data_IF_749124171596
#
_entry.id   IF_749124171596
#
_cell.length_a   1.000
_cell.length_b   1.000
_cell.length_c   1.000
_cell.angle_alpha   90.00
_cell.angle_beta   90.00
_cell.angle_gamma   90.00
#
_symmetry.space_group_name_H-M   'P 1'
#
loop_
_entity.id
_entity.type
_entity.pdbx_description
1 polymer ?
#
# COMPACT_ATOMS: atom_id res chain seq x y z
N UNK A 1 -3.65 76.17 1.42
CA UNK A 1 -3.84 75.33 1.12
C UNK A 1 -3.48 73.66 1.41
N UNK A 2 -3.02 72.92 2.46
CA UNK A 2 -2.08 71.97 2.37
C UNK A 2 -2.59 70.98 1.65
N UNK A 3 -2.27 69.83 0.69
CA UNK A 3 -2.72 68.50 0.24
C UNK A 3 -1.68 67.60 0.92
N UNK A 4 -2.71 66.88 2.06
CA UNK A 4 -2.15 65.44 2.87
C UNK A 4 -1.89 64.48 2.14
N UNK A 5 -1.09 63.48 1.39
CA UNK A 5 -1.38 62.26 0.89
C UNK A 5 -1.39 61.50 1.95
N UNK A 6 -2.38 60.23 2.25
CA UNK A 6 -2.27 59.67 3.24
C UNK A 6 -1.85 58.09 1.76
N UNK A 7 -0.53 57.71 1.98
CA UNK A 7 -0.50 56.54 1.56
C UNK A 7 -0.47 54.93 2.18
N UNK A 8 -1.79 54.21 1.50
CA UNK A 8 -2.02 53.42 2.43
C UNK A 8 -0.99 51.80 1.69
N UNK A 9 -0.37 51.65 2.84
CA UNK A 9 0.79 50.47 2.58
C UNK A 9 -0.27 49.30 2.99
N UNK A 10 -0.28 48.88 1.66
CA UNK A 10 -0.97 46.91 1.30
C UNK A 10 -0.22 45.91 1.93
N UNK A 11 0.01 45.20 3.13
CA UNK A 11 0.88 44.72 2.98
C UNK A 11 0.36 43.20 3.00
N UNK A 12 1.14 42.87 1.68
CA UNK A 12 1.20 41.79 1.62
C UNK A 12 1.66 40.31 1.98
N UNK A 13 0.68 39.60 2.73
CA UNK A 13 1.11 38.59 3.57
C UNK A 13 1.21 37.50 2.74
N UNK A 14 2.30 36.94 2.17
CA UNK A 14 2.90 35.58 1.54
C UNK A 14 2.60 34.68 2.21
N UNK A 15 1.15 33.92 1.81
CA UNK A 15 1.21 32.54 2.80
C UNK A 15 2.16 31.32 2.17
N UNK A 16 3.12 31.03 2.42
CA UNK A 16 3.84 30.15 1.91
C UNK A 16 3.14 28.60 2.43
N UNK A 17 2.71 27.94 1.58
CA UNK A 17 2.55 26.81 2.11
C UNK A 17 3.47 25.53 2.19
N UNK A 18 3.77 25.16 3.47
CA UNK A 18 4.66 24.17 3.91
C UNK A 18 4.05 22.73 3.02
N UNK A 19 4.57 22.43 1.76
CA UNK A 19 4.20 21.30 1.58
C UNK A 19 5.37 20.06 2.45
N UNK A 20 5.03 19.23 3.31
CA UNK A 20 5.49 18.59 3.78
C UNK A 20 6.01 17.48 3.04
N UNK A 21 7.60 16.85 3.04
CA UNK A 21 8.24 16.20 2.31
C UNK A 21 7.38 14.87 2.44
N UNK A 22 7.04 14.19 1.31
CA UNK A 22 6.98 13.02 1.46
C UNK A 22 7.93 12.12 2.43
N UNK A 23 7.84 11.48 3.50
CA UNK A 23 8.49 10.87 4.28
C UNK A 23 8.98 10.19 3.22
N UNK A 24 10.37 9.28 2.98
CA UNK A 24 11.13 8.25 2.93
C UNK A 24 10.89 7.60 4.18
N UNK A 25 10.66 6.61 3.63
CA UNK A 25 10.71 5.12 4.81
C UNK A 25 11.93 5.02 5.48
N UNK A 26 11.67 5.16 6.91
CA UNK A 26 12.99 4.64 7.24
C UNK A 26 13.83 3.36 7.38
N UNK A 27 14.67 2.70 7.98
CA UNK A 27 15.22 1.49 7.80
C UNK A 27 14.37 0.63 8.98
N UNK A 28 13.94 1.45 9.81
CA UNK A 28 12.71 0.73 10.85
C UNK A 28 11.31 0.71 10.56
N UNK A 29 10.91 1.27 9.76
CA UNK A 29 9.49 0.82 8.98
C UNK A 29 10.09 0.01 7.74
N UNK A 30 10.85 0.19 7.04
CA UNK A 30 11.18 -1.04 6.05
C UNK A 30 11.49 -2.27 6.56
N UNK A 31 11.96 -2.85 7.84
CA UNK A 31 12.27 -3.66 8.22
C UNK A 31 10.98 -4.34 9.07
N UNK A 32 9.66 -3.32 9.12
CA UNK A 32 8.63 -3.49 9.94
C UNK A 32 7.72 -4.18 8.86
N UNK A 33 7.98 -3.06 7.63
CA UNK A 33 6.98 -3.55 6.35
C UNK A 33 7.42 -5.32 5.93
N UNK A 34 8.51 -5.70 5.82
CA UNK A 34 9.51 -7.09 5.30
C UNK A 34 8.60 -7.75 6.30
N UNK A 35 8.66 -7.63 7.90
CA UNK A 35 7.52 -8.18 8.62
C UNK A 35 6.54 -8.38 8.36
N UNK A 36 5.48 -7.91 8.23
CA UNK A 36 4.32 -7.54 7.79
C UNK A 36 3.93 -8.23 6.02
N UNK A 37 5.36 -8.65 5.33
CA UNK A 37 4.91 -8.94 4.38
C UNK A 37 5.09 -10.76 4.19
N UNK A 38 5.87 -10.89 4.96
CA UNK A 38 6.42 -12.40 5.18
C UNK A 38 5.85 -12.98 6.32
N UNK A 39 5.47 -12.51 7.44
CA UNK A 39 5.21 -13.11 8.77
C UNK A 39 3.55 -12.80 8.65
N UNK A 40 2.99 -11.85 9.35
CA UNK A 40 2.37 -11.56 9.85
C UNK A 40 0.78 -11.35 8.63
N UNK A 41 0.84 -10.82 7.00
CA UNK A 41 0.55 -10.87 6.33
C UNK A 41 0.69 -12.12 5.42
N UNK A 42 1.76 -12.73 5.69
CA UNK A 42 2.23 -13.78 4.74
C UNK A 42 2.04 -14.10 3.19
N UNK A 43 2.03 -12.62 2.66
CA UNK A 43 1.98 -12.21 1.97
C UNK A 43 3.04 -12.97 0.13
N UNK A 44 4.07 -13.24 0.78
CA UNK A 44 4.96 -13.95 -0.14
C UNK A 44 4.19 -15.42 -0.17
N UNK A 45 3.42 -16.12 0.28
CA UNK A 45 2.77 -17.52 0.36
C UNK A 45 2.20 -17.15 -1.27
N UNK A 46 1.40 -16.48 -1.15
CA UNK A 46 0.99 -16.21 -2.77
C UNK A 46 1.99 -15.67 -3.91
N UNK A 47 2.85 -14.55 -3.38
CA UNK A 47 3.18 -13.41 -4.10
C UNK A 47 5.40 -13.94 -4.56
N UNK A 48 5.21 -14.35 -3.98
CA UNK A 48 6.67 -15.13 -3.78
C UNK A 48 7.53 -14.17 -2.51
N UNK A 49 8.94 -14.60 -2.27
CA UNK A 49 9.22 -13.76 -1.29
C UNK A 49 10.03 -12.56 -1.66
N UNK A 50 10.23 -11.88 -3.61
CA UNK A 50 10.87 -11.59 -3.93
C UNK A 50 9.39 -10.49 -4.40
N UNK A 51 8.19 -10.78 -4.39
CA UNK A 51 7.33 -10.36 -4.80
C UNK A 51 7.09 -10.60 -6.42
N UNK A 52 7.77 -11.14 -6.95
CA UNK A 52 7.65 -11.44 -8.55
C UNK A 52 6.54 -12.53 -9.03
N UNK A 53 5.69 -13.08 -7.57
CA UNK A 53 5.23 -14.43 -7.92
C UNK A 53 5.39 -15.48 -7.97
N UNK A 54 6.79 -15.42 -8.10
CA UNK A 54 7.16 -16.82 -8.06
C UNK A 54 7.93 -17.82 -6.46
N UNK A 55 6.57 -18.27 -6.24
CA UNK A 55 6.45 -18.90 -4.73
C UNK A 55 7.27 -20.33 -4.40
N UNK A 56 7.26 -20.62 -3.50
CA UNK A 56 8.11 -22.19 -3.07
C UNK A 56 6.77 -23.15 -2.82
N UNK A 57 5.98 -22.31 -2.48
CA UNK A 57 4.69 -23.70 -2.07
C UNK A 57 3.35 -23.75 -2.67
N UNK A 58 3.03 -24.65 -3.14
CA UNK A 58 2.25 -24.80 -4.53
C UNK A 58 1.08 -25.49 -3.40
N UNK A 59 0.42 -24.74 -2.69
CA UNK A 59 -0.94 -25.05 -1.78
C UNK A 59 -1.26 -23.81 -2.44
N UNK A 60 -0.89 -22.62 -1.84
CA UNK A 60 -1.39 -21.54 -2.00
C UNK A 60 -1.41 -21.33 -3.63
N UNK A 61 -2.75 -20.22 -3.47
CA UNK A 61 -2.61 -19.49 -5.30
C UNK A 61 -1.08 -18.51 -5.72
N UNK A 62 -1.66 -18.88 -6.74
CA UNK A 62 -0.36 -17.94 -7.56
C UNK A 62 -0.94 -16.44 -7.63
N UNK A 63 -0.02 -15.40 -6.82
CA UNK A 63 -0.28 -14.06 -6.76
C UNK A 63 0.45 -13.72 -8.15
N UNK A 64 -0.32 -12.60 -8.08
CA UNK A 64 0.30 -11.05 -8.85
C UNK A 64 1.61 -11.12 -8.75
N UNK A 65 2.24 -11.03 -10.09
CA UNK A 65 3.88 -9.99 -10.35
C UNK A 65 3.64 -9.05 -9.71
N UNK A 66 3.95 -8.35 -8.09
CA UNK A 66 3.86 -7.62 -7.55
C UNK A 66 5.35 -6.34 -8.46
N UNK A 67 6.25 -6.57 -8.63
CA UNK A 67 7.09 -5.63 -9.23
C UNK A 67 6.81 -5.81 -10.53
N UNK A 68 5.90 -5.40 -11.25
CA UNK A 68 5.49 -4.85 -12.26
C UNK A 68 4.02 -4.58 -11.89
N UNK A 69 3.17 -4.16 -11.12
CA UNK A 69 2.31 -3.61 -10.77
C UNK A 69 2.22 -2.24 -11.66
N UNK A 70 1.25 -1.70 -11.48
CA UNK A 70 0.76 -0.49 -11.88
C UNK A 70 0.19 0.46 -10.95
N UNK A 71 -0.41 -0.53 -9.83
CA UNK A 71 -0.89 0.81 -9.30
C UNK A 71 -0.16 1.73 -8.33
N UNK A 72 -0.67 2.63 -8.12
CA UNK A 72 -0.71 3.61 -7.05
C UNK A 72 -1.09 3.17 -5.97
N UNK A 73 -0.57 4.28 -5.03
CA UNK A 73 -0.40 3.82 -3.47
C UNK A 73 -1.79 3.55 -2.83
N UNK A 74 -2.99 4.46 -3.37
CA UNK A 74 -3.90 4.29 -2.45
C UNK A 74 -4.87 2.80 -2.95
N UNK A 75 -4.57 2.21 -4.48
CA UNK A 75 -5.16 1.94 -4.90
C UNK A 75 -4.62 0.47 -4.64
N UNK A 76 -3.38 0.59 -4.27
CA UNK A 76 -2.38 -0.82 -3.69
C UNK A 76 -3.38 -0.76 -2.57
N UNK A 77 -3.28 -0.14 -1.32
CA UNK A 77 -3.38 0.26 -0.07
C UNK A 77 -5.06 -0.40 -0.06
N UNK A 78 -5.73 -0.27 -0.92
CA UNK A 78 -7.28 -0.35 -1.42
C UNK A 78 -7.39 -1.83 -1.92
N UNK A 79 -6.65 -2.19 -2.10
CA UNK A 79 -6.20 -3.61 -2.88
C UNK A 79 -5.67 -4.71 -1.38
N UNK A 80 -5.09 -4.41 -0.83
CA UNK A 80 -4.68 -5.24 0.31
C UNK A 80 -5.89 -4.92 1.36
N UNK A 81 -6.47 -4.03 1.77
CA UNK A 81 -7.58 -3.34 2.72
C UNK A 81 -8.71 -4.67 1.69
N UNK A 82 -8.75 -5.09 0.95
CA UNK A 82 -10.21 -5.26 0.91
C UNK A 82 -10.47 -6.65 -0.60
N UNK A 83 -8.97 -6.83 -0.22
CA UNK A 83 -9.13 -8.11 -0.99
C UNK A 83 -8.98 -8.40 -2.48
N UNK A 84 -9.28 -9.23 -3.25
CA UNK A 84 -9.67 -9.73 -4.23
C UNK A 84 -10.92 -10.79 -4.33
N UNK A 85 -12.45 -10.40 -4.27
CA UNK A 85 -13.15 -11.59 -3.94
C UNK A 85 -12.73 -12.76 -5.49
N UNK A 86 -13.46 -13.79 -5.11
CA UNK A 86 -13.01 -14.66 -6.22
C UNK A 86 -11.65 -14.75 -7.07
N UNK A 87 -10.77 -14.22 -6.25
CA UNK A 87 -9.40 -14.25 -7.00
C UNK A 87 -8.41 -14.98 -5.56
N UNK A 88 -8.95 -15.31 -4.22
CA UNK A 88 -8.08 -16.22 -3.66
C UNK A 88 -7.26 -14.77 -2.69
N UNK A 89 -7.29 -13.50 -3.27
CA UNK A 89 -6.38 -12.68 -2.36
C UNK A 89 -7.17 -12.44 -1.48
N UNK A 90 -6.56 -12.42 0.37
CA UNK A 90 -8.12 -12.26 0.72
C UNK A 90 -7.71 -10.64 1.32
N UNK A 91 -8.94 -10.30 2.33
CA UNK A 91 -9.19 -8.99 2.91
C UNK A 91 -8.47 -9.24 4.11
N UNK A 92 -7.73 -7.86 4.39
CA UNK A 92 -6.74 -7.61 5.42
C UNK A 92 -7.50 -6.75 6.39
N UNK A 93 -8.64 -6.01 6.21
CA UNK A 93 -9.36 -4.99 6.48
C UNK A 93 -10.27 -6.21 7.42
N UNK A 94 -10.16 -6.27 8.92
CA UNK A 94 -11.32 -7.15 9.66
C UNK A 94 -12.95 -6.59 8.96
N UNK A 95 -13.21 -5.17 8.66
CA UNK A 95 -14.60 -4.62 8.44
C UNK A 95 -14.67 -4.47 6.79
N UNK A 96 -13.63 -5.00 6.04
CA UNK A 96 -14.03 -5.18 4.81
C UNK A 96 -15.15 -5.44 4.16
N UNK A 97 -15.87 -4.72 3.13
CA UNK A 97 -17.20 -5.76 2.89
C UNK A 97 -18.49 -5.32 4.47
N UNK A 98 -17.95 -4.65 5.33
CA UNK A 98 -19.14 -4.48 6.22
C UNK A 98 -19.95 -3.36 6.07
N UNK A 99 -19.89 -2.48 5.45
CA UNK A 99 -20.13 -1.24 4.58
C UNK A 99 -19.36 -0.77 3.39
N UNK A 100 -19.85 0.06 2.49
CA UNK A 100 -19.51 0.24 1.36
C UNK A 100 -17.87 1.33 0.95
N UNK A 101 -16.82 0.49 2.15
CA UNK A 101 -15.55 1.08 2.15
C UNK A 101 -14.51 0.35 1.29
N UNK A 102 -15.48 -1.06 0.61
CA UNK A 102 -14.40 -2.16 -0.33
C UNK A 102 -14.97 -1.68 -1.26
N UNK A 103 -14.42 -1.04 -2.48
CA UNK A 103 -15.16 -0.53 -3.73
C UNK A 103 -16.25 -0.11 -3.73
N UNK A 104 -16.76 0.43 -3.14
CA UNK A 104 -18.43 0.71 -2.82
C UNK A 104 -19.16 -0.22 -2.39
N UNK A 105 -18.92 -1.61 -2.26
CA UNK A 105 -19.70 -2.75 -2.32
C UNK A 105 -19.81 -3.51 -0.47
N UNK A 106 -20.93 -3.97 -0.36
CA UNK A 106 -20.66 -4.89 0.58
C UNK A 106 -21.07 -6.35 0.52
N UNK A 107 -20.57 -7.38 1.81
CA UNK A 107 -20.94 -8.31 1.09
C UNK A 107 -22.13 -8.94 0.58
N UNK A 108 -23.05 -8.74 0.60
CA UNK A 108 -24.17 -8.67 -0.34
C UNK A 108 -24.23 -8.87 -2.00
N UNK A 109 -23.26 -7.59 -2.12
CA UNK A 109 -22.87 -7.46 -3.54
C UNK A 109 -22.38 -8.08 -3.95
N UNK A 110 -21.42 -8.59 -3.75
CA UNK A 110 -20.40 -9.96 -3.75
C UNK A 110 -20.95 -10.32 -4.87
N UNK A 111 -22.17 -11.11 -4.84
CA UNK A 111 -22.58 -11.97 -5.54
C UNK A 111 -21.96 -13.71 -5.40
N UNK A 112 -22.18 -14.04 -4.48
CA UNK A 112 -21.42 -15.03 -4.24
C UNK A 112 -19.72 -15.36 -4.68
N UNK A 113 -19.23 -14.58 -4.88
CA UNK A 113 -18.22 -14.35 -5.03
C UNK A 113 -17.37 -14.77 -3.38
N UNK A 114 -16.49 -15.93 -3.32
CA UNK A 114 -15.64 -15.94 -1.99
C UNK A 114 -14.86 -15.16 -1.85
N UNK A 115 -14.52 -14.58 -0.20
CA UNK A 115 -13.31 -13.96 -0.07
C UNK A 115 -12.74 -14.51 1.12
N UNK A 116 -11.25 -15.20 0.66
CA UNK A 116 -10.37 -15.61 1.16
C UNK A 116 -9.85 -15.08 2.75
N UNK A 117 -9.98 -16.04 3.73
CA UNK A 117 -9.62 -15.76 5.02
C UNK A 117 -8.05 -15.13 5.09
N UNK A 118 -7.92 -14.28 6.12
CA UNK A 118 -6.39 -13.77 5.94
C UNK A 118 -5.90 -14.62 6.90
N UNK A 119 -4.63 -14.89 6.99
CA UNK A 119 -4.28 -15.74 8.09
C UNK A 119 -3.94 -14.53 9.08
N UNK A 120 -3.81 -13.30 8.69
CA UNK A 120 -3.93 -12.27 10.58
C UNK A 120 -4.44 -10.73 9.61
N UNK A 121 -4.86 -10.36 10.04
CA UNK A 121 -6.19 -8.51 10.17
C UNK A 121 -5.13 -7.73 10.23
N UNK A 122 -4.74 -7.04 9.18
CA UNK A 122 -3.52 -5.62 9.54
C UNK A 122 -4.40 -4.33 9.92
N UNK A 123 -4.24 -3.78 10.93
CA UNK A 123 -4.39 -2.30 11.04
C UNK A 123 -4.19 -1.31 10.44
N UNK A 124 -4.37 -0.50 9.95
CA UNK A 124 -4.45 0.88 9.05
C UNK A 124 -3.21 1.26 8.52
N UNK A 125 -2.58 1.66 9.76
CA UNK A 125 -1.02 1.60 9.99
C UNK A 125 -0.29 0.87 9.21
N UNK A 126 -0.40 -0.76 9.61
CA UNK A 126 0.50 -1.72 9.43
C UNK A 126 0.29 -1.92 8.00
N UNK A 127 -0.85 -1.60 7.21
CA UNK A 127 -1.09 -1.56 5.41
C UNK A 127 -0.41 -0.46 5.22
N UNK A 128 -0.41 0.68 5.48
CA UNK A 128 0.68 1.74 4.91
C UNK A 128 1.64 1.48 5.22
N UNK A 129 2.42 1.26 5.87
CA UNK A 129 3.96 0.94 6.44
C UNK A 129 4.24 -0.45 5.59
N UNK A 130 3.28 -1.82 5.33
CA UNK A 130 3.65 -2.38 4.00
C UNK A 130 3.11 -2.12 2.69
N UNK A 131 2.60 -0.80 2.96
CA UNK A 131 2.68 -0.52 1.10
C UNK A 131 3.89 0.07 1.01
N UNK A 132 4.46 1.23 1.69
CA UNK A 132 5.47 1.90 1.92
C UNK A 132 7.20 0.85 1.50
N UNK A 133 7.16 0.06 2.70
CA UNK A 133 8.01 -1.26 1.84
C UNK A 133 7.58 -1.92 0.68
N UNK A 134 6.59 -1.78 0.25
CA UNK A 134 6.65 -2.48 -1.10
C UNK A 134 6.82 -1.52 -2.52
N UNK A 135 6.63 -0.14 -1.92
CA UNK A 135 6.99 0.79 -3.17
C UNK A 135 8.41 0.69 -3.31
N UNK A 136 9.08 0.85 -1.85
CA UNK A 136 10.69 0.66 -1.70
C UNK A 136 11.38 -0.39 -2.34
N UNK A 137 10.77 -1.68 -2.13
CA UNK A 137 11.63 -2.70 -2.46
C UNK A 137 11.14 -3.52 -3.62
N UNK A 138 9.53 -3.35 -4.00
CA UNK A 138 9.32 -4.52 -5.23
C UNK A 138 8.60 -3.87 -6.33
N UNK A 139 7.48 -2.63 -6.03
CA UNK A 139 6.61 -2.15 -7.07
C UNK A 139 7.62 -1.12 -8.10
N UNK A 140 7.21 -1.65 -9.73
CA UNK A 140 7.91 -1.05 -10.35
C UNK A 140 9.59 -1.34 -10.41
N UNK A 141 10.39 -2.18 -9.28
CA UNK A 141 11.30 -2.32 -9.28
C UNK A 141 11.90 -3.46 -10.33
N UNK A 142 11.27 -3.99 -11.41
CA UNK A 142 11.73 -4.63 -12.54
C UNK A 142 11.50 -6.07 -12.34
N UNK A 143 12.59 -6.92 -12.73
CA UNK A 143 12.84 -8.50 -12.38
C UNK A 143 13.73 -8.44 -11.51
N UNK A 144 13.65 -9.45 -10.22
CA UNK A 144 14.55 -10.21 -9.52
C UNK A 144 15.75 -10.74 -10.22
N UNK A 145 17.10 -10.39 -9.91
CA UNK A 145 18.55 -11.02 -10.14
C UNK A 145 19.19 -11.46 -8.75
N UNK A 146 19.94 -12.33 -9.43
CA UNK A 146 21.24 -12.50 -8.48
C UNK A 146 21.90 -11.04 -7.67
N UNK A 147 22.62 -10.24 -8.36
CA UNK A 147 22.63 -9.35 -7.60
C UNK A 147 22.06 -8.09 -6.61
N UNK A 148 20.57 -8.26 -7.53
CA UNK A 148 19.60 -7.53 -6.42
C UNK A 148 19.03 -8.35 -5.35
N UNK A 149 19.35 -9.62 -5.20
CA UNK A 149 19.15 -10.31 -4.16
C UNK A 149 20.23 -10.16 -2.72
N UNK A 150 21.17 -10.44 -3.15
CA UNK A 150 22.15 -9.64 -2.12
C UNK A 150 21.82 -8.51 -1.44
N UNK A 151 21.05 -7.63 -2.33
CA UNK A 151 20.84 -6.12 -1.61
C UNK A 151 19.51 -5.66 -1.19
N UNK A 152 18.61 -6.72 -1.64
CA UNK A 152 17.47 -6.84 -0.79
C UNK A 152 16.86 -7.11 0.70
N UNK A 153 17.60 -7.65 1.27
CA UNK A 153 18.09 -8.14 2.92
C UNK A 153 19.19 -7.27 3.50
#
# INVERSE_FOLDING_TARGET
>A
MRFLFAGIFALMVSTVALTAPARAADAEDLAEGLRLFTQKGACQACHGWAGDGRKMDNQMPTGANLRESQLDRDNLIMAIKCGRPGRGMPAYDRLAYVDARCYGQKKADLNGLTLADPPATLQPREIETLVDFMFAKMIKQGPMHRAKCAAYW
#
